data_IF_609913082359
#
_entry.id   IF_609913082359
#
_cell.length_a   1.000
_cell.length_b   1.000
_cell.length_c   1.000
_cell.angle_alpha   90.00
_cell.angle_beta   90.00
_cell.angle_gamma   90.00
#
_symmetry.space_group_name_H-M   'P 1'
#
loop_
_entity.id
_entity.type
_entity.pdbx_description
1 polymer ?
#
# COMPACT_ATOMS: atom_id res chain seq x y z
N UNK A 1 54.06 8.06 -23.33
CA UNK A 1 53.08 6.98 -23.63
C UNK A 1 52.05 8.01 -22.99
N UNK A 2 50.91 8.34 -24.18
CA UNK A 2 49.46 8.49 -23.66
C UNK A 2 48.89 8.17 -22.53
N UNK A 3 48.58 8.77 -21.38
CA UNK A 3 48.15 7.87 -20.18
C UNK A 3 46.36 7.60 -20.61
N UNK A 4 45.95 6.58 -20.53
CA UNK A 4 44.51 5.80 -21.09
C UNK A 4 43.56 6.05 -19.84
N UNK A 5 43.98 6.70 -18.88
CA UNK A 5 43.09 7.04 -17.52
C UNK A 5 41.73 7.81 -17.74
N UNK A 6 41.87 8.88 -18.63
CA UNK A 6 40.64 9.82 -18.96
C UNK A 6 39.80 9.14 -20.07
N UNK A 7 40.58 8.27 -20.54
CA UNK A 7 39.37 7.47 -21.39
C UNK A 7 38.73 6.61 -20.57
N UNK A 8 39.63 5.63 -19.75
CA UNK A 8 38.77 4.72 -18.71
C UNK A 8 37.79 5.72 -17.93
N UNK A 9 37.59 6.87 -17.11
CA UNK A 9 36.80 7.83 -16.29
C UNK A 9 35.68 7.58 -17.28
N UNK A 10 35.84 8.69 -18.07
CA UNK A 10 34.84 8.75 -19.30
C UNK A 10 34.06 7.87 -19.54
N UNK A 11 34.27 6.76 -19.68
CA UNK A 11 33.80 5.12 -20.13
C UNK A 11 32.68 4.65 -18.92
N UNK A 12 33.44 5.05 -17.63
CA UNK A 12 32.36 4.39 -16.56
C UNK A 12 31.62 5.35 -16.29
N UNK A 13 31.76 6.85 -16.02
CA UNK A 13 31.06 8.14 -16.02
C UNK A 13 29.73 7.96 -17.25
N UNK A 14 29.63 7.38 -18.07
CA UNK A 14 29.06 7.24 -19.50
C UNK A 14 28.12 6.42 -19.23
N UNK A 15 28.57 4.90 -18.85
CA UNK A 15 28.34 3.46 -18.67
C UNK A 15 27.02 3.85 -16.69
N UNK A 16 27.62 4.66 -16.51
CA UNK A 16 26.69 5.12 -15.23
C UNK A 16 25.49 6.02 -15.37
N UNK A 17 25.71 6.79 -16.53
CA UNK A 17 24.28 7.74 -16.71
C UNK A 17 23.58 6.82 -17.74
N UNK A 18 24.24 5.80 -18.29
CA UNK A 18 22.99 5.21 -19.17
C UNK A 18 22.72 4.33 -18.22
N UNK A 19 22.81 3.61 -16.99
CA UNK A 19 22.18 2.68 -15.76
C UNK A 19 21.08 3.47 -15.11
N UNK A 20 21.83 4.75 -15.23
CA UNK A 20 20.48 6.10 -14.32
C UNK A 20 19.59 6.08 -14.77
N UNK A 21 19.72 6.47 -16.28
CA UNK A 21 18.58 6.68 -17.55
C UNK A 21 17.32 4.97 -17.26
N UNK A 22 18.44 4.21 -17.38
CA UNK A 22 17.21 2.78 -17.51
C UNK A 22 16.84 2.76 -16.32
N UNK A 23 16.94 2.92 -15.07
CA UNK A 23 16.63 2.78 -14.22
C UNK A 23 15.09 4.15 -14.16
N UNK A 24 15.42 5.53 -14.19
CA UNK A 24 14.44 6.50 -14.21
C UNK A 24 13.21 5.67 -15.18
N UNK A 25 13.71 5.62 -16.31
CA UNK A 25 12.56 5.00 -17.61
C UNK A 25 11.43 4.06 -17.11
N UNK A 26 12.57 2.69 -16.21
CA UNK A 26 11.61 1.54 -16.06
C UNK A 26 11.14 1.75 -14.61
N UNK A 27 11.68 2.34 -13.73
CA UNK A 27 10.72 2.30 -12.35
C UNK A 27 9.63 2.87 -12.29
N UNK A 28 8.62 2.12 -12.08
CA UNK A 28 7.64 2.46 -11.36
C UNK A 28 7.16 2.44 -10.11
N UNK A 29 6.90 3.75 -9.44
CA UNK A 29 7.15 4.06 -8.02
C UNK A 29 6.04 3.74 -7.62
N UNK A 30 5.50 2.96 -6.41
CA UNK A 30 4.42 2.20 -5.79
C UNK A 30 3.32 2.93 -5.03
N UNK A 31 2.79 2.69 -4.55
CA UNK A 31 2.16 3.15 -3.62
C UNK A 31 3.45 3.02 -1.92
N UNK A 32 3.70 1.80 -2.01
CA UNK A 32 4.53 1.91 -0.91
C UNK A 32 5.65 2.47 -0.99
N UNK A 33 6.69 2.91 -1.77
CA UNK A 33 7.56 4.03 -2.14
C UNK A 33 7.30 5.38 -1.72
N UNK A 34 6.08 5.85 -1.48
CA UNK A 34 5.42 7.39 -1.38
C UNK A 34 6.26 7.68 0.15
N UNK A 35 6.18 9.06 0.64
CA UNK A 35 5.82 9.39 1.86
C UNK A 35 4.91 9.62 2.15
N UNK A 36 4.70 9.47 3.90
CA UNK A 36 3.51 9.55 4.37
C UNK A 36 2.29 10.07 4.11
N UNK A 37 2.33 11.61 3.64
CA UNK A 37 1.63 12.64 3.56
C UNK A 37 1.17 12.39 2.09
N UNK A 38 1.76 12.16 0.87
CA UNK A 38 1.56 11.42 -0.04
C UNK A 38 0.77 10.76 0.02
N UNK A 39 1.06 9.26 0.12
CA UNK A 39 0.41 8.25 0.55
C UNK A 39 -1.01 8.09 1.04
N UNK A 40 -1.01 9.08 2.50
CA UNK A 40 -2.30 9.14 3.21
C UNK A 40 -3.15 10.04 1.84
N UNK A 41 -2.90 11.12 1.08
CA UNK A 41 -4.13 11.54 0.35
C UNK A 41 -4.30 10.52 -1.00
N UNK A 42 -2.79 10.32 -1.31
CA UNK A 42 -3.36 9.10 -2.61
C UNK A 42 -4.55 7.86 -1.56
N UNK A 43 -3.97 6.94 -0.97
CA UNK A 43 -5.69 6.16 -0.05
C UNK A 43 -6.77 7.19 -0.46
N UNK A 44 -7.13 7.96 0.33
CA UNK A 44 -8.02 8.39 0.47
C UNK A 44 -8.50 9.07 -0.37
N UNK A 45 -8.07 9.80 -1.59
CA UNK A 45 -8.43 9.52 -3.03
C UNK A 45 -8.86 8.40 -3.50
N UNK A 46 -8.39 7.31 -3.57
CA UNK A 46 -8.57 6.19 -4.18
C UNK A 46 -9.32 5.57 -3.58
N UNK A 47 -10.09 5.87 -2.07
CA UNK A 47 -11.64 5.47 -1.52
C UNK A 47 -12.45 4.99 -2.37
N UNK A 48 -12.45 6.00 -3.47
CA UNK A 48 -13.30 6.38 -3.94
C UNK A 48 -14.01 5.30 -5.47
N UNK A 49 -12.51 4.73 -5.44
CA UNK A 49 -12.73 3.73 -6.85
C UNK A 49 -12.55 2.35 -6.13
N UNK A 50 -12.81 2.12 -5.37
CA UNK A 50 -13.30 0.73 -4.14
C UNK A 50 -14.36 0.22 -4.57
N UNK A 51 -14.68 -1.08 -4.64
CA UNK A 51 -16.07 -1.65 -5.45
C UNK A 51 -16.35 -3.00 -4.78
N UNK A 52 -17.47 -3.09 -4.02
CA UNK A 52 -18.10 -4.08 -3.57
C UNK A 52 -17.78 -5.56 -3.96
N UNK A 53 -17.17 -6.48 -3.71
CA UNK A 53 -16.99 -8.15 -4.29
C UNK A 53 -15.41 -7.67 -4.72
N UNK A 54 -14.67 -6.85 -5.01
CA UNK A 54 -13.69 -6.72 -5.18
C UNK A 54 -12.22 -7.60 -4.68
N UNK A 55 -11.69 -7.98 -5.27
CA UNK A 55 -10.84 -9.44 -4.47
C UNK A 55 -9.78 -8.76 -3.76
N UNK A 56 -9.43 -8.93 -2.87
CA UNK A 56 -8.03 -8.59 -1.94
C UNK A 56 -6.72 -8.35 -2.36
N UNK A 57 -6.92 -8.67 -3.55
CA UNK A 57 -5.37 -8.54 -3.96
C UNK A 57 -5.25 -7.08 -5.19
N UNK A 58 -6.72 -7.28 -5.83
CA UNK A 58 -6.87 -5.92 -6.70
C UNK A 58 -6.51 -4.46 -5.43
N UNK A 59 -7.38 -4.92 -3.71
CA UNK A 59 -7.24 -3.52 -3.46
C UNK A 59 -6.02 -3.24 -2.75
N UNK A 60 -5.00 -4.65 -2.56
CA UNK A 60 -3.34 -4.28 -2.20
C UNK A 60 -2.62 -4.08 -3.14
N UNK A 61 -2.99 -4.46 -4.34
CA UNK A 61 -2.23 -3.84 -5.65
C UNK A 61 -2.74 -1.96 -5.95
N UNK A 62 -3.71 -1.63 -5.72
CA UNK A 62 -4.32 -0.78 -5.42
C UNK A 62 -3.80 0.52 -4.98
N UNK A 63 -3.64 0.09 -3.53
CA UNK A 63 -3.36 0.59 -2.02
C UNK A 63 -2.02 0.73 -1.19
N UNK A 64 -0.88 -0.23 -2.01
CA UNK A 64 -0.27 -1.23 -1.55
C UNK A 64 -0.88 -1.96 -0.72
N UNK A 65 0.38 -1.95 0.45
CA UNK A 65 0.35 -2.49 1.63
C UNK A 65 -0.50 -1.77 2.64
N UNK A 66 -1.38 -2.44 3.51
CA UNK A 66 -1.99 -2.18 4.52
C UNK A 66 -1.15 -1.52 5.93
N UNK A 67 -0.65 -0.79 6.10
CA UNK A 67 -0.64 -0.16 7.84
C UNK A 67 -0.66 -1.27 9.05
N UNK A 68 -1.82 -1.95 8.75
CA UNK A 68 -2.24 -3.14 10.14
C UNK A 68 -3.17 -3.86 9.27
N UNK A 69 -2.90 -5.40 9.74
CA UNK A 69 -4.55 -5.84 9.62
C UNK A 69 -4.67 -6.96 10.54
N UNK A 70 -6.05 -7.39 10.44
CA UNK A 70 -6.36 -8.36 11.35
C UNK A 70 -7.06 -9.34 10.61
N UNK A 71 -7.05 -11.05 10.82
CA UNK A 71 -7.58 -11.67 10.24
C UNK A 71 -8.78 -12.87 11.50
N UNK A 72 -9.43 -13.83 10.85
CA UNK A 72 -10.19 -14.35 11.82
C UNK A 72 -11.56 -15.55 10.79
N UNK A 73 -10.83 -16.86 11.53
CA UNK A 73 -11.35 -17.47 10.37
C UNK A 73 -12.01 -18.86 11.00
N UNK A 74 -13.40 -19.13 10.35
CA UNK A 74 -13.95 -20.65 10.56
C UNK A 74 -14.07 -22.08 9.63
N UNK A 75 -14.63 -22.24 10.03
CA UNK A 75 -14.34 -23.83 9.09
C UNK A 75 -15.55 -23.87 7.71
N UNK A 76 -15.95 -22.06 7.67
CA UNK A 76 -16.85 -22.25 6.56
C UNK A 76 -16.10 -21.13 5.71
N UNK A 77 -15.99 -19.64 6.97
CA UNK A 77 -15.72 -18.46 6.41
C UNK A 77 -14.34 -18.11 7.13
N UNK A 78 -14.07 -17.31 6.32
CA UNK A 78 -12.65 -16.18 6.72
C UNK A 78 -13.22 -14.75 6.49
N UNK A 79 -13.04 -13.60 7.41
CA UNK A 79 -12.70 -12.61 7.70
C UNK A 79 -11.63 -12.14 8.14
N UNK A 80 -11.10 -11.15 6.92
CA UNK A 80 -10.08 -10.00 6.95
C UNK A 80 -10.38 -8.27 7.63
N UNK A 81 -9.85 -8.03 7.90
CA UNK A 81 -9.51 -6.52 8.36
C UNK A 81 -8.09 -5.75 7.77
N UNK A 82 -8.37 -4.85 6.91
CA UNK A 82 -7.08 -4.24 6.68
C UNK A 82 -7.17 -2.91 6.70
N UNK A 83 -6.39 -1.92 7.15
CA UNK A 83 -6.23 -1.01 7.76
C UNK A 83 -5.43 0.31 6.50
N UNK A 84 -5.51 1.27 6.24
CA UNK A 84 -4.78 1.92 5.38
C UNK A 84 -5.09 3.59 6.45
N UNK A 85 -3.98 4.29 6.25
CA UNK A 85 -3.36 5.40 6.60
C UNK A 85 -4.58 6.43 5.56
N UNK A 86 -5.45 7.49 6.11
CA UNK A 86 -6.20 7.73 5.16
C UNK A 86 -6.62 9.32 5.31
N UNK A 87 -6.09 9.51 6.68
CA UNK A 87 -6.17 11.07 7.42
C UNK A 87 -4.99 11.20 8.74
N UNK A 88 -5.02 12.34 8.92
CA UNK A 88 -3.64 12.50 9.72
C UNK A 88 -4.80 13.12 11.05
N UNK A 89 -4.52 12.63 12.15
CA UNK A 89 -5.00 13.10 13.82
C UNK A 89 -3.41 13.61 14.34
N UNK A 90 -2.61 13.06 14.37
CA UNK A 90 -1.05 13.44 15.50
C UNK A 90 0.14 13.52 14.34
N UNK A 91 0.84 14.39 14.67
CA UNK A 91 2.50 14.54 14.15
C UNK A 91 3.38 14.21 15.11
N UNK A 92 2.85 13.14 15.52
CA UNK A 92 4.30 12.24 16.19
C UNK A 92 4.88 11.13 15.89
N UNK A 93 4.66 11.18 14.21
CA UNK A 93 5.48 9.92 13.60
C UNK A 93 5.12 9.13 13.47
N UNK A 94 4.27 8.35 14.68
CA UNK A 94 3.11 7.21 14.34
C UNK A 94 2.28 6.99 13.80
N UNK A 95 1.90 5.86 12.61
CA UNK A 95 0.63 5.57 12.55
C UNK A 95 -0.07 4.96 13.40
N UNK A 96 -0.91 5.13 13.77
CA UNK A 96 -2.74 4.61 14.48
C UNK A 96 -3.66 4.33 13.65
N UNK A 97 -4.42 2.93 14.41
CA UNK A 97 -5.72 3.11 13.88
C UNK A 97 -7.03 4.18 13.87
N UNK A 98 -6.80 4.69 14.52
CA UNK A 98 -7.53 6.32 14.28
C UNK A 98 -7.28 7.15 13.33
N UNK A 99 -6.66 6.99 12.85
CA UNK A 99 -5.75 7.39 11.64
C UNK A 99 -6.52 6.65 10.32
N UNK A 100 -6.48 5.51 10.26
CA UNK A 100 -6.63 4.88 9.03
C UNK A 100 -8.54 4.65 8.82
N UNK A 101 -8.59 3.99 7.93
CA UNK A 101 -9.66 3.56 7.21
C UNK A 101 -9.81 1.73 7.35
N UNK A 102 -10.92 0.86 7.80
CA UNK A 102 -10.91 -0.05 7.75
C UNK A 102 -11.40 -0.27 6.41
N UNK A 103 -11.02 -1.43 5.75
CA UNK A 103 -11.63 -2.38 4.63
C UNK A 103 -11.53 -3.78 5.00
N UNK A 104 -13.29 -4.10 5.07
CA UNK A 104 -13.85 -6.03 5.94
C UNK A 104 -13.39 -6.94 4.44
N UNK A 105 -13.18 -7.69 4.73
CA UNK A 105 -12.80 -8.61 3.73
C UNK A 105 -13.68 -10.05 3.88
N UNK A 106 -14.38 -10.37 3.16
CA UNK A 106 -15.04 -12.13 3.22
C UNK A 106 -14.62 -12.36 2.40
N UNK A 107 -14.13 -13.76 2.40
CA UNK A 107 -13.67 -14.83 2.16
C UNK A 107 -13.02 -13.99 0.73
N UNK A 108 -11.93 -13.18 0.99
CA UNK A 108 -11.05 -12.33 -0.04
C UNK A 108 -11.75 -11.45 -0.71
N UNK A 109 -13.07 -11.14 -0.57
CA UNK A 109 -13.66 -10.11 -1.18
C UNK A 109 -13.96 -9.08 -0.31
N UNK A 110 -13.83 -7.53 -0.54
CA UNK A 110 -14.04 -6.76 -0.10
C UNK A 110 -16.22 -6.73 0.05
N UNK A 111 -16.48 -6.54 1.26
CA UNK A 111 -17.58 -6.35 1.92
C UNK A 111 -18.36 -5.22 2.48
N UNK A 112 -16.95 -4.63 3.24
CA UNK A 112 -17.76 -3.18 3.77
C UNK A 112 -16.16 -2.44 3.71
N UNK A 113 -16.19 -1.18 3.82
CA UNK A 113 -15.00 -0.22 4.35
C UNK A 113 -15.83 1.35 4.87
N UNK A 114 -14.55 1.53 5.79
CA UNK A 114 -15.35 3.17 6.27
C UNK A 114 -15.09 2.75 7.49
N UNK A 115 -15.56 4.01 8.99
CA UNK A 115 -15.48 3.65 10.08
C UNK A 115 -16.12 2.70 11.24
N UNK A 116 -17.30 2.28 10.42
CA UNK A 116 -17.87 1.43 11.09
C UNK A 116 -17.32 -0.01 11.26
N UNK A 117 -17.20 -0.22 9.95
CA UNK A 117 -16.16 -1.45 9.70
C UNK A 117 -15.79 -2.14 10.33
N UNK A 118 -14.70 -1.50 11.10
CA UNK A 118 -13.86 -2.40 12.48
C UNK A 118 -14.97 -3.10 13.22
N UNK A 119 -16.13 -2.25 14.07
CA UNK A 119 -17.47 -3.35 14.87
C UNK A 119 -17.71 -3.92 14.07
N UNK A 120 -18.18 -3.96 12.72
CA UNK A 120 -18.75 -5.24 12.00
C UNK A 120 -18.13 -6.68 12.42
N UNK A 121 -16.62 -6.22 12.04
CA UNK A 121 -15.16 -7.12 12.06
C UNK A 121 -15.63 -7.75 13.77
N UNK A 122 -15.34 -6.75 14.69
CA UNK A 122 -15.51 -7.63 15.68
C UNK A 122 -16.95 -8.22 16.13
N UNK A 123 -18.11 -7.50 16.09
CA UNK A 123 -19.48 -8.26 16.26
C UNK A 123 -19.69 -9.49 15.21
N UNK A 124 -19.01 -9.76 14.42
CA UNK A 124 -19.40 -10.67 13.34
C UNK A 124 -19.13 -12.28 13.96
N UNK A 125 -20.22 -13.18 14.19
CA UNK A 125 -19.66 -14.27 14.62
C UNK A 125 -19.32 -15.51 13.53
N UNK A 126 -18.15 -15.44 13.51
CA UNK A 126 -17.82 -16.53 11.94
C UNK A 126 -17.46 -18.15 13.00
N UNK A 127 -18.76 -18.36 12.93
CA UNK A 127 -18.97 -19.99 13.53
C UNK A 127 -20.34 -19.96 14.65
N UNK A 128 -20.78 -20.88 13.52
CA UNK A 128 -22.50 -21.46 14.03
C UNK A 128 -22.15 -22.96 14.94
#
# INVERSE_FOLDING_TARGET
MKSKVPVIIGSIFAAYLAFVAVVVLVYEPTPDDMDWEDRQSYNNAKLTELSLGQPISEVELLLGKADFSEAKASSTETLKVLFYRTHHNKSDGETTRDECTPLLFKDDKLVAWGQDTYQQYLSANIGG
#
